data_IF_483302994273
#
_entry.id   IF_483302994273
#
_cell.length_a   1.000
_cell.length_b   1.000
_cell.length_c   1.000
_cell.angle_alpha   90.00
_cell.angle_beta   90.00
_cell.angle_gamma   90.00
#
_symmetry.space_group_name_H-M   'P 1'
#
loop_
_entity.id
_entity.type
_entity.pdbx_description
1 polymer ?
#
# COMPACT_ATOMS: atom_id res chain seq x y z
N UNK A 1 -43.54 -22.15 53.41
CA UNK A 1 -42.88 -22.48 52.25
C UNK A 1 -42.28 -21.30 51.22
N UNK A 2 -41.66 -20.67 52.22
CA UNK A 2 -41.16 -19.10 50.76
C UNK A 2 -40.05 -19.05 51.33
N UNK A 3 -38.93 -19.75 51.44
CA UNK A 3 -37.35 -19.16 51.78
C UNK A 3 -36.19 -20.34 50.82
N UNK A 4 -36.96 -21.11 50.17
CA UNK A 4 -35.83 -22.04 48.96
C UNK A 4 -36.32 -21.48 47.88
N UNK A 5 -36.56 -20.51 47.37
CA UNK A 5 -36.96 -20.31 46.06
C UNK A 5 -36.10 -19.20 45.50
N UNK A 6 -35.71 -18.73 46.25
CA UNK A 6 -34.64 -17.68 46.14
C UNK A 6 -32.81 -17.68 45.40
N UNK A 7 -32.65 -18.93 46.64
CA UNK A 7 -31.38 -19.45 46.16
C UNK A 7 -31.04 -20.25 45.03
N UNK A 8 -32.07 -20.58 44.66
CA UNK A 8 -31.75 -21.28 43.63
C UNK A 8 -31.64 -20.63 41.68
N UNK A 9 -32.15 -19.19 42.12
CA UNK A 9 -32.11 -18.50 41.08
C UNK A 9 -30.23 -18.18 40.81
N UNK A 10 -29.73 -17.44 42.36
CA UNK A 10 -28.81 -16.79 42.20
C UNK A 10 -27.46 -18.31 41.49
N UNK A 11 -27.56 -19.48 41.66
CA UNK A 11 -26.51 -20.30 41.30
C UNK A 11 -27.08 -20.58 39.59
N UNK A 12 -27.88 -20.20 39.51
CA UNK A 12 -28.65 -20.41 37.68
C UNK A 12 -28.13 -19.30 36.82
N UNK A 13 -27.60 -18.36 37.33
CA UNK A 13 -27.34 -16.94 36.89
C UNK A 13 -25.06 -17.04 36.72
N UNK A 14 -25.08 -17.81 37.69
CA UNK A 14 -23.32 -18.18 37.78
C UNK A 14 -22.69 -18.78 36.38
N UNK A 15 -23.61 -19.61 35.61
CA UNK A 15 -23.00 -20.45 34.52
C UNK A 15 -23.05 -19.80 33.21
N UNK A 16 -23.23 -19.12 33.23
CA UNK A 16 -23.84 -18.55 31.34
C UNK A 16 -22.65 -17.76 31.26
N UNK A 17 -20.99 -17.44 31.37
CA UNK A 17 -20.36 -16.21 30.84
C UNK A 17 -18.80 -17.64 30.75
N UNK A 18 -18.85 -18.23 30.20
CA UNK A 18 -18.25 -18.85 29.63
C UNK A 18 -17.96 -18.72 28.28
N UNK A 19 -18.07 -17.47 27.71
CA UNK A 19 -18.20 -16.92 25.90
C UNK A 19 -16.67 -16.86 26.25
N UNK A 20 -16.03 -17.82 25.40
CA UNK A 20 -14.57 -17.88 24.87
C UNK A 20 -14.16 -16.55 23.80
N UNK A 21 -14.68 -15.26 24.40
CA UNK A 21 -13.63 -14.15 23.67
C UNK A 21 -13.08 -13.43 24.84
N UNK A 22 -11.74 -14.52 24.96
CA UNK A 22 -10.63 -14.32 24.81
C UNK A 22 -9.93 -13.43 23.68
N UNK A 23 -9.27 -11.85 24.62
CA UNK A 23 -8.10 -11.59 24.21
C UNK A 23 -7.21 -10.85 22.71
N UNK A 24 -8.00 -10.67 21.43
CA UNK A 24 -7.46 -10.25 20.68
C UNK A 24 -7.37 -8.20 20.72
N UNK A 25 -8.63 -8.48 21.42
CA UNK A 25 -8.22 -6.72 21.60
C UNK A 25 -7.61 -5.87 22.43
N UNK A 26 -6.78 -6.94 23.66
CA UNK A 26 -5.96 -6.41 24.43
C UNK A 26 -4.40 -6.62 24.46
N UNK A 27 -4.78 -7.28 23.26
CA UNK A 27 -3.28 -7.70 23.24
C UNK A 27 -2.53 -6.64 21.87
N UNK A 28 -1.28 -5.97 21.87
CA UNK A 28 -0.66 -5.26 20.95
C UNK A 28 -0.61 -6.48 19.64
N UNK A 29 -1.28 -7.11 19.15
CA UNK A 29 -1.23 -8.04 18.04
C UNK A 29 -2.36 -7.70 16.35
N UNK A 30 -1.24 -7.42 15.62
CA UNK A 30 -1.62 -6.79 14.18
C UNK A 30 -2.04 -7.63 13.75
N UNK A 31 -1.41 -9.04 13.56
CA UNK A 31 -1.69 -10.55 12.87
C UNK A 31 -1.78 -11.30 13.73
N UNK A 32 -2.25 -12.45 12.82
CA UNK A 32 -2.60 -13.70 13.41
C UNK A 32 -0.92 -14.63 14.05
N UNK A 33 -0.93 -15.26 14.81
CA UNK A 33 0.48 -15.76 15.01
C UNK A 33 0.11 -17.69 15.27
N UNK A 34 -1.34 -17.74 14.84
CA UNK A 34 -1.37 -19.16 14.45
C UNK A 34 -1.09 -19.79 13.04
N UNK A 35 -0.52 -19.25 11.76
CA UNK A 35 -0.64 -19.45 11.15
C UNK A 35 -1.59 -19.87 10.02
N UNK A 36 -2.61 -19.44 10.12
CA UNK A 36 -4.31 -19.27 9.43
C UNK A 36 -4.20 -17.77 9.30
N UNK A 37 -5.06 -17.75 8.59
CA UNK A 37 -5.68 -16.57 7.53
C UNK A 37 -7.36 -16.26 7.87
N UNK A 38 -7.97 -14.93 8.17
CA UNK A 38 -8.80 -14.13 7.69
C UNK A 38 -9.94 -14.13 5.81
N UNK A 39 -10.68 -14.80 5.61
CA UNK A 39 -11.26 -14.79 4.33
C UNK A 39 -12.06 -13.73 4.43
N UNK A 40 -12.19 -12.37 3.36
CA UNK A 40 -12.87 -11.52 3.71
C UNK A 40 -14.03 -11.62 2.60
N UNK A 41 -14.51 -12.01 2.73
CA UNK A 41 -16.31 -12.28 1.85
C UNK A 41 -18.06 -11.53 2.24
N UNK A 42 -18.08 -11.69 0.93
CA UNK A 42 -19.51 -10.89 0.95
C UNK A 42 -20.58 -11.81 1.21
N UNK A 43 -21.62 -11.42 1.31
CA UNK A 43 -23.23 -11.86 2.27
C UNK A 43 -23.25 -13.43 1.39
N UNK A 44 -23.17 -12.88 -0.15
CA UNK A 44 -23.66 -13.80 -1.13
C UNK A 44 -22.43 -14.85 -1.36
N UNK A 45 -21.27 -14.83 -0.95
CA UNK A 45 -19.77 -15.96 -0.56
C UNK A 45 -18.53 -15.17 -1.67
N UNK A 46 -18.80 -14.38 -2.26
CA UNK A 46 -17.51 -13.85 -3.32
C UNK A 46 -16.95 -13.67 -1.92
N UNK A 47 -15.70 -14.11 -2.81
CA UNK A 47 -14.25 -13.97 -1.41
C UNK A 47 -13.78 -12.90 -2.44
N UNK A 48 -13.68 -12.11 -1.16
CA UNK A 48 -12.51 -10.41 -1.76
C UNK A 48 -11.13 -10.51 -1.81
N UNK A 49 -10.74 -11.14 -0.49
CA UNK A 49 -9.78 -11.33 -0.31
C UNK A 49 -9.04 -12.13 0.87
N UNK A 50 -7.56 -12.27 1.41
CA UNK A 50 -7.34 -13.04 2.52
C UNK A 50 -6.31 -12.35 3.45
N UNK A 51 -6.20 -12.02 4.92
CA UNK A 51 -5.29 -11.93 5.64
C UNK A 51 -5.11 -12.09 6.56
N UNK A 52 -4.28 -12.13 7.04
CA UNK A 52 -3.59 -12.40 8.85
C UNK A 52 -3.97 -11.20 9.68
N UNK A 53 -4.24 -10.13 9.38
CA UNK A 53 -3.97 -8.80 10.22
C UNK A 53 -5.64 -9.15 11.32
N UNK A 54 -5.86 -8.72 12.45
CA UNK A 54 -6.87 -8.38 13.09
C UNK A 54 -7.59 -7.38 12.57
N UNK A 55 -8.75 -7.69 12.01
CA UNK A 55 -9.41 -6.86 11.42
C UNK A 55 -10.72 -6.13 12.74
N UNK A 56 -11.20 -5.32 12.76
CA UNK A 56 -12.13 -4.42 13.70
C UNK A 56 -13.50 -4.18 12.44
N UNK A 57 -14.95 -4.32 13.10
CA UNK A 57 -16.21 -3.64 12.37
C UNK A 57 -15.76 -2.56 11.85
N UNK A 58 -15.95 -1.70 10.85
CA UNK A 58 -15.71 -0.51 10.21
C UNK A 58 -14.23 -0.44 9.34
N UNK A 59 -13.44 -1.83 9.41
CA UNK A 59 -12.14 -1.70 8.39
C UNK A 59 -12.59 -1.79 7.16
N UNK A 60 -11.78 -1.24 6.02
CA UNK A 60 -12.08 -1.21 4.91
C UNK A 60 -10.95 -1.94 3.82
N UNK A 61 -11.62 -2.29 2.84
CA UNK A 61 -10.47 -2.64 2.09
C UNK A 61 -11.02 -2.42 0.60
N UNK A 62 -9.83 -1.68 -0.43
CA UNK A 62 -10.28 -1.17 -1.38
C UNK A 62 -9.48 -2.14 -2.62
N UNK A 63 -10.45 -3.25 -3.24
CA UNK A 63 -9.61 -3.87 -4.12
C UNK A 63 -9.31 -3.76 -5.35
N UNK A 64 -8.45 -4.40 -5.95
CA UNK A 64 -8.12 -4.29 -7.19
C UNK A 64 -8.69 -3.09 -8.74
N UNK A 65 -10.01 -3.14 -7.91
CA UNK A 65 -11.07 -2.78 -9.48
C UNK A 65 -11.55 -1.75 -8.54
N UNK A 66 -11.25 -0.99 -7.26
CA UNK A 66 -11.80 0.10 -6.57
C UNK A 66 -12.76 0.78 -5.95
N UNK A 67 -13.24 -0.81 -5.90
CA UNK A 67 -14.79 -1.65 -4.82
C UNK A 67 -13.64 -1.34 -3.28
N UNK A 68 -14.50 -0.13 -3.05
CA UNK A 68 -14.63 0.01 -1.33
C UNK A 68 -15.12 -1.37 -0.76
N UNK A 69 -14.82 -2.11 0.05
CA UNK A 69 -15.35 -3.27 1.34
C UNK A 69 -15.37 -2.70 2.41
N UNK A 70 -16.16 -2.72 3.49
CA UNK A 70 -16.20 -2.30 4.84
C UNK A 70 -16.65 -3.60 6.10
N UNK A 71 -15.70 -4.41 6.52
CA UNK A 71 -16.17 -5.24 7.42
C UNK A 71 -17.43 -4.77 8.40
N UNK A 72 -18.28 -5.66 8.38
CA UNK A 72 -19.48 -5.85 9.03
C UNK A 72 -19.94 -6.77 9.99
N UNK A 73 -19.02 -7.86 9.99
CA UNK A 73 -19.10 -9.06 11.02
C UNK A 73 -18.01 -9.76 10.76
N UNK A 74 -17.88 -11.12 11.66
CA UNK A 74 -16.83 -12.07 11.99
C UNK A 74 -17.82 -13.35 11.97
N UNK A 75 -17.32 -14.75 11.08
CA UNK A 75 -17.97 -16.07 11.66
C UNK A 75 -16.29 -16.85 11.42
N UNK A 76 -16.39 -16.66 12.73
CA UNK A 76 -14.89 -17.70 12.77
C UNK A 76 -13.91 -16.96 12.03
N UNK A 77 -13.16 -17.48 10.71
CA UNK A 77 -12.21 -17.12 10.16
C UNK A 77 -12.52 -16.28 8.73
N UNK A 78 -14.11 -16.73 8.87
CA UNK A 78 -14.75 -15.31 7.71
C UNK A 78 -14.96 -14.17 8.23
N UNK A 79 -14.51 -13.11 7.78
CA UNK A 79 -14.65 -11.85 8.02
C UNK A 79 -15.89 -11.65 6.68
N UNK A 80 -17.47 -11.01 7.18
CA UNK A 80 -18.26 -10.14 6.37
C UNK A 80 -17.69 -8.90 5.62
N UNK A 81 -17.93 -8.84 4.80
CA UNK A 81 -17.86 -7.15 4.26
C UNK A 81 -18.90 -6.95 3.46
N UNK A 82 -19.55 -5.80 3.37
CA UNK A 82 -20.18 -4.79 2.59
C UNK A 82 -19.66 -4.14 1.32
N UNK A 83 -19.95 -4.41 -0.18
CA UNK A 83 -19.63 -3.13 -0.98
C UNK A 83 -20.54 -1.56 -0.51
N UNK A 84 -19.37 -0.60 0.01
CA UNK A 84 -20.01 0.32 -0.10
C UNK A 84 -20.24 1.58 -1.04
N UNK A 85 -18.76 1.35 -2.19
CA UNK A 85 -19.14 2.49 -3.22
C UNK A 85 -18.14 1.92 -4.21
N UNK A 86 -17.57 2.44 -5.23
CA UNK A 86 -16.80 2.38 -6.12
C UNK A 86 -15.94 3.67 -5.82
N UNK A 87 -14.46 3.67 -5.39
CA UNK A 87 -14.23 4.95 -5.43
C UNK A 87 -13.38 5.07 -7.13
N UNK A 88 -13.45 6.84 -7.05
CA UNK A 88 -12.26 7.16 -7.93
C UNK A 88 -11.08 7.40 -7.66
N UNK A 89 -10.10 6.96 -8.74
CA UNK A 89 -8.84 7.46 -8.07
C UNK A 89 -8.13 8.62 -8.53
N UNK A 90 -7.52 9.31 -7.81
CA UNK A 90 -6.70 10.73 -8.23
C UNK A 90 -6.24 10.86 -9.85
N UNK A 91 -6.90 11.95 -10.39
CA UNK A 91 -5.62 11.75 -11.80
C UNK A 91 -4.14 12.27 -11.10
N UNK A 92 -3.36 11.92 -12.03
CA UNK A 92 -1.85 11.52 -11.74
C UNK A 92 -1.48 12.63 -12.70
N UNK A 93 -2.09 13.05 -13.64
CA UNK A 93 -1.33 14.03 -14.72
C UNK A 93 -1.52 15.38 -13.73
N UNK A 94 -2.76 15.66 -13.72
CA UNK A 94 -3.57 16.95 -12.55
C UNK A 94 -2.16 17.24 -11.37
N UNK A 95 -2.51 15.47 -10.31
CA UNK A 95 -1.64 16.35 -9.28
C UNK A 95 -0.13 16.15 -9.55
N UNK A 96 0.62 15.38 -11.07
CA UNK A 96 2.52 15.92 -11.39
C UNK A 96 2.17 17.48 -11.53
N UNK A 97 1.17 18.04 -12.74
CA UNK A 97 1.37 19.33 -12.97
C UNK A 97 1.18 20.49 -11.89
N UNK A 98 0.60 19.77 -10.51
CA UNK A 98 0.34 20.57 -9.26
C UNK A 98 1.22 20.37 -8.56
N UNK A 99 2.32 19.48 -8.60
CA UNK A 99 3.52 19.05 -7.80
C UNK A 99 4.78 20.10 -8.61
N UNK A 100 5.13 19.96 -9.83
CA UNK A 100 5.69 20.60 -10.54
C UNK A 100 5.63 22.06 -10.78
N UNK A 101 4.57 22.62 -10.26
CA UNK A 101 4.12 24.44 -9.99
C UNK A 101 4.68 24.47 -8.26
N UNK A 102 4.72 23.86 -7.02
CA UNK A 102 5.58 23.68 -5.91
C UNK A 102 7.13 23.85 -6.11
N UNK A 103 7.60 22.39 -6.16
CA UNK A 103 8.59 22.60 -6.70
C UNK A 103 9.56 23.87 -7.28
N UNK A 104 8.72 24.64 -8.10
CA UNK A 104 9.54 26.38 -8.53
C UNK A 104 9.77 26.94 -6.90
N UNK A 105 9.53 26.41 -6.14
CA UNK A 105 9.71 27.39 -4.90
C UNK A 105 10.36 26.79 -4.11
N UNK A 106 11.28 26.25 -4.43
CA UNK A 106 12.55 26.16 -3.72
C UNK A 106 12.93 24.75 -2.65
N UNK A 107 11.84 23.88 -2.33
CA UNK A 107 11.79 22.68 -1.53
C UNK A 107 12.34 21.17 -2.56
N UNK A 108 13.50 20.81 -2.57
CA UNK A 108 14.08 20.02 -3.17
C UNK A 108 13.70 18.78 -1.87
N UNK A 109 12.27 18.06 -2.35
CA UNK A 109 12.19 16.94 -1.69
C UNK A 109 12.10 15.89 -2.36
N UNK A 110 13.73 15.45 -2.49
CA UNK A 110 14.24 14.49 -3.15
C UNK A 110 14.43 12.34 -2.37
N UNK A 111 14.33 13.01 -1.15
CA UNK A 111 14.74 11.60 -0.17
C UNK A 111 13.62 10.97 -0.39
N UNK A 112 13.67 9.68 -0.28
CA UNK A 112 13.35 8.40 0.10
C UNK A 112 13.88 7.42 1.02
N UNK A 113 12.67 7.97 2.41
CA UNK A 113 13.37 6.55 3.14
C UNK A 113 12.69 5.61 3.12
N UNK A 114 13.25 4.06 3.49
CA UNK A 114 12.77 3.08 3.59
C UNK A 114 13.25 2.08 4.88
N UNK A 115 12.75 1.40 5.42
CA UNK A 115 13.04 0.64 6.73
C UNK A 115 11.90 -0.55 7.11
N UNK A 116 11.78 -1.17 7.82
CA UNK A 116 11.52 -2.67 8.38
C UNK A 116 11.09 -2.48 9.28
N UNK A 117 10.01 -1.98 9.81
CA UNK A 117 9.81 -2.69 11.30
C UNK A 117 9.61 -3.88 11.83
N UNK A 118 9.58 -4.91 11.14
CA UNK A 118 9.71 -6.34 11.42
C UNK A 118 11.44 -7.54 10.39
N UNK A 119 11.99 -6.82 10.70
CA UNK A 119 13.59 -7.32 9.96
C UNK A 119 13.28 -8.76 10.14
N UNK A 120 12.88 -9.50 10.76
CA UNK A 120 12.93 -11.14 11.08
C UNK A 120 12.11 -11.52 9.87
N UNK A 121 11.11 -11.11 8.90
CA UNK A 121 10.38 -11.14 7.77
C UNK A 121 11.12 -12.34 6.99
N UNK A 122 10.69 -13.80 6.57
CA UNK A 122 11.34 -14.02 5.04
C UNK A 122 10.17 -14.79 4.71
N UNK A 123 10.63 -15.66 3.24
CA UNK A 123 10.24 -16.23 2.29
C UNK A 123 10.51 -17.93 2.71
N UNK A 124 9.33 -18.37 3.19
CA UNK A 124 9.63 -19.81 2.95
C UNK A 124 10.30 -20.95 2.39
N UNK A 125 9.62 -20.42 0.83
CA UNK A 125 10.10 -21.20 -0.38
C UNK A 125 11.28 -20.60 -0.74
N UNK A 126 12.06 -19.65 -0.31
CA UNK A 126 13.53 -19.60 0.05
C UNK A 126 14.87 -19.65 0.58
N UNK A 127 14.06 -19.11 1.96
CA UNK A 127 14.85 -19.79 3.44
C UNK A 127 14.38 -20.50 3.91
N UNK A 128 12.95 -21.35 4.11
CA UNK A 128 12.29 -22.85 4.85
C UNK A 128 12.12 -21.98 5.88
N UNK A 129 11.87 -20.65 5.97
CA UNK A 129 11.67 -20.32 7.62
C UNK A 129 10.92 -18.89 7.40
N UNK A 130 10.14 -18.78 7.37
CA UNK A 130 8.81 -17.25 7.81
C UNK A 130 9.28 -16.60 8.19
N UNK A 131 10.03 -16.51 9.47
CA UNK A 131 11.00 -15.22 10.42
C UNK A 131 11.97 -16.14 10.69
N UNK A 132 13.33 -15.23 10.03
CA UNK A 132 14.67 -15.20 10.77
C UNK A 132 15.31 -14.43 11.88
N UNK A 133 15.82 -14.99 13.01
CA UNK A 133 16.24 -13.52 13.61
C UNK A 133 17.64 -12.56 13.39
N UNK A 134 18.53 -13.52 12.63
CA UNK A 134 19.66 -12.90 12.30
C UNK A 134 19.23 -11.73 11.56
N UNK A 135 18.06 -11.40 10.37
CA UNK A 135 17.74 -11.05 9.87
C UNK A 135 17.19 -11.70 9.01
N UNK A 136 15.96 -11.65 8.53
CA UNK A 136 15.24 -12.06 7.42
C UNK A 136 15.14 -11.93 5.92
N UNK A 137 14.61 -12.26 5.17
CA UNK A 137 14.53 -12.26 3.17
C UNK A 137 13.96 -10.77 3.18
N UNK A 138 13.47 -10.14 3.81
CA UNK A 138 12.59 -8.80 3.84
C UNK A 138 13.26 -7.63 3.56
N UNK A 139 14.52 -7.98 4.15
CA UNK A 139 15.73 -6.77 4.25
C UNK A 139 16.59 -6.57 2.87
N UNK A 140 16.20 -7.96 1.92
CA UNK A 140 16.67 -7.92 0.82
C UNK A 140 15.89 -7.53 0.11
N UNK A 141 14.54 -7.69 -0.34
CA UNK A 141 13.52 -6.54 -1.03
C UNK A 141 13.40 -5.51 -0.43
N UNK A 142 13.85 -4.83 0.59
CA UNK A 142 13.71 -3.26 1.13
C UNK A 142 15.45 -2.46 0.40
N UNK A 143 15.99 -3.33 0.01
CA UNK A 143 17.13 -3.46 -0.69
C UNK A 143 17.09 -3.37 -2.02
N UNK A 144 16.97 -4.10 -2.60
CA UNK A 144 16.11 -4.30 -3.79
C UNK A 144 15.03 -2.99 -4.39
N UNK A 145 14.25 -2.72 -3.28
CA UNK A 145 14.01 -1.62 -3.71
C UNK A 145 14.59 -0.25 -3.97
N UNK A 146 15.24 -0.42 -2.84
CA UNK A 146 16.58 1.30 -2.52
C UNK A 146 17.02 1.27 -3.50
N UNK A 147 17.58 -0.04 -4.36
CA UNK A 147 18.78 0.03 -5.51
C UNK A 147 18.31 0.77 -6.53
N UNK A 148 16.76 -0.02 -6.91
CA UNK A 148 15.96 0.36 -8.15
C UNK A 148 15.78 1.55 -8.14
N UNK A 149 15.06 2.64 -6.88
CA UNK A 149 15.17 3.90 -6.58
C UNK A 149 16.73 4.54 -6.75
N UNK A 150 17.38 4.67 -6.65
CA UNK A 150 19.06 4.80 -6.55
C UNK A 150 19.72 5.03 -8.10
N UNK A 151 19.11 4.07 -9.14
CA UNK A 151 19.56 3.55 -10.08
C UNK A 151 18.73 4.36 -11.22
N UNK A 152 17.40 4.94 -10.50
CA UNK A 152 16.94 5.90 -11.37
C UNK A 152 17.27 7.18 -11.11
N UNK A 153 17.74 7.60 -10.24
CA UNK A 153 18.83 9.15 -9.84
C UNK A 153 18.00 9.38 -8.31
N UNK A 154 16.84 8.96 -7.57
CA UNK A 154 16.57 9.12 -6.44
C UNK A 154 17.46 9.46 -5.36
N UNK A 155 17.69 10.22 -4.86
CA UNK A 155 18.34 10.12 -2.92
C UNK A 155 17.49 9.19 -2.44
N UNK A 156 18.34 7.69 -1.54
CA UNK A 156 17.04 6.81 -1.00
C UNK A 156 18.21 6.66 0.18
N UNK A 157 17.62 6.69 1.58
CA UNK A 157 18.22 5.96 2.91
C UNK A 157 17.37 5.34 2.82
N UNK A 158 18.34 3.72 2.85
CA UNK A 158 17.57 2.33 3.19
C UNK A 158 18.26 2.19 4.92
N UNK A 159 17.63 1.93 5.85
CA UNK A 159 18.03 1.47 7.29
C UNK A 159 17.79 -0.16 7.43
N UNK A 160 19.07 -0.32 7.52
CA UNK A 160 19.13 -1.81 8.26
C UNK A 160 18.95 -2.00 9.89
N UNK A 161 18.60 -0.97 10.46
CA UNK A 161 18.31 -0.72 12.09
C UNK A 161 17.56 -2.11 12.28
N UNK A 162 17.86 -2.42 13.40
CA UNK A 162 17.03 -4.04 13.93
C UNK A 162 16.13 -3.26 14.63
N UNK A 163 14.77 -3.87 14.53
CA UNK A 163 13.64 -3.53 16.08
C UNK A 163 13.15 -5.06 15.87
N UNK A 164 13.85 -6.04 16.53
CA UNK A 164 13.84 -7.31 16.67
C UNK A 164 13.02 -6.83 18.32
N UNK A 165 12.91 -8.09 19.02
CA UNK A 165 12.55 -9.68 18.42
C UNK A 165 10.95 -8.72 17.13
N UNK A 166 10.37 -10.38 16.73
CA UNK A 166 9.16 -9.91 15.48
C UNK A 166 8.18 -10.29 16.91
N UNK A 167 7.65 -8.94 17.38
CA UNK A 167 6.12 -8.68 17.92
C UNK A 167 5.74 -7.64 17.82
N UNK A 168 4.35 -7.15 18.27
CA UNK A 168 3.68 -5.52 18.42
C UNK A 168 4.42 -4.78 19.09
N UNK A 169 5.86 -4.97 19.63
CA UNK A 169 6.27 -3.72 20.49
C UNK A 169 7.65 -3.47 19.15
N UNK A 170 7.91 -4.17 18.34
CA UNK A 170 8.50 -3.73 17.00
C UNK A 170 8.28 -2.35 16.35
N UNK A 171 7.43 -1.95 16.01
CA UNK A 171 6.83 -0.37 16.17
C UNK A 171 7.27 0.40 17.02
N UNK A 172 6.80 0.04 18.44
CA UNK A 172 7.31 1.33 19.34
C UNK A 172 9.46 1.42 18.92
N UNK A 173 9.88 0.15 18.65
CA UNK A 173 11.58 -0.08 18.41
C UNK A 173 11.42 1.20 17.11
N UNK A 174 11.01 0.60 15.87
CA UNK A 174 10.90 1.24 14.93
C UNK A 174 10.69 2.59 14.85
N UNK A 175 9.89 3.07 15.56
CA UNK A 175 9.44 4.57 15.66
C UNK A 175 11.11 5.27 15.79
N UNK A 176 11.88 4.72 16.30
CA UNK A 176 13.22 6.13 16.43
C UNK A 176 13.82 5.63 15.00
N UNK A 177 13.85 5.00 14.02
CA UNK A 177 14.36 4.82 13.20
C UNK A 177 13.68 5.72 12.05
N UNK A 178 12.20 5.79 12.09
CA UNK A 178 11.39 6.28 11.69
C UNK A 178 11.93 8.13 11.70
N UNK A 179 12.00 8.29 13.40
CA UNK A 179 12.23 9.64 13.51
C UNK A 179 13.75 10.00 13.51
N UNK A 180 14.48 9.36 12.90
CA UNK A 180 15.91 9.02 12.57
C UNK A 180 15.93 9.66 10.99
N UNK A 181 15.45 9.04 10.54
CA UNK A 181 14.96 8.89 8.81
C UNK A 181 14.12 10.46 8.16
N UNK A 182 13.16 11.12 9.09
CA UNK A 182 12.30 12.27 8.96
C UNK A 182 13.53 13.68 9.38
N UNK A 183 14.67 13.49 9.77
CA UNK A 183 15.59 14.13 9.60
C UNK A 183 16.45 14.68 7.84
N UNK A 184 16.29 14.23 7.51
CA UNK A 184 16.46 14.03 6.43
C UNK A 184 15.55 14.37 5.30
N UNK A 185 14.16 14.98 5.66
CA UNK A 185 12.77 15.85 5.22
C UNK A 185 12.52 14.61 3.87
N UNK A 186 12.34 14.03 3.83
CA UNK A 186 11.99 12.44 3.06
C UNK A 186 10.54 12.76 2.51
N UNK A 187 10.21 12.50 0.84
CA UNK A 187 9.14 12.67 0.51
C UNK A 187 8.21 12.14 0.66
N UNK A 188 9.01 10.49 1.05
CA UNK A 188 7.83 9.54 1.69
C UNK A 188 8.87 8.64 2.76
N UNK A 189 8.23 8.23 3.07
CA UNK A 189 8.69 6.94 4.15
C UNK A 189 7.95 5.62 3.92
N UNK A 190 8.81 4.59 3.36
CA UNK A 190 8.10 3.28 3.34
C UNK A 190 8.51 2.30 4.45
N UNK A 191 7.72 1.05 5.27
CA UNK A 191 8.00 0.31 5.68
C UNK A 191 7.91 -0.89 5.16
N UNK A 192 8.67 -1.78 4.24
CA UNK A 192 8.41 -2.77 3.79
C UNK A 192 8.29 -4.32 4.88
N UNK A 193 7.20 -4.77 4.02
CA UNK A 193 7.09 -5.91 4.75
C UNK A 193 6.44 -6.72 3.68
N UNK A 194 6.12 -8.02 4.29
CA UNK A 194 5.61 -9.24 3.56
C UNK A 194 4.52 -10.29 4.21
N UNK A 195 3.17 -10.57 3.73
CA UNK A 195 1.82 -10.97 4.53
C UNK A 195 1.95 -12.40 4.82
N UNK A 196 1.16 -12.78 5.57
CA UNK A 196 0.82 -13.89 6.09
C UNK A 196 -0.26 -15.00 5.85
N UNK A 197 -0.59 -14.52 3.77
CA UNK A 197 -1.28 -15.31 3.42
C UNK A 197 -1.20 -16.69 2.48
N UNK A 198 -1.97 -17.17 1.81
CA UNK A 198 -1.72 -18.22 0.70
C UNK A 198 -0.80 -17.25 -0.54
N UNK A 199 0.17 -17.96 -0.99
CA UNK A 199 0.54 -17.39 -2.24
C UNK A 199 -0.55 -16.77 -3.37
N UNK A 200 -1.40 -17.56 -3.50
CA UNK A 200 -2.24 -17.33 -4.71
C UNK A 200 -3.26 -15.99 -4.35
N UNK A 201 -2.84 -15.18 -3.01
CA UNK A 201 -3.55 -13.97 -3.08
C UNK A 201 -2.73 -12.86 -4.16
N UNK A 202 -1.29 -12.84 -3.53
CA UNK A 202 -0.24 -12.39 -4.40
C UNK A 202 0.42 -12.82 -5.94
N UNK A 203 0.39 -13.88 -5.94
CA UNK A 203 0.67 -14.71 -7.24
C UNK A 203 0.05 -13.71 -8.84
N UNK A 204 1.06 -13.15 -9.30
CA UNK A 204 0.45 -12.12 -10.66
C UNK A 204 1.88 -12.49 -11.84
N UNK A 205 1.34 -12.07 -13.05
CA UNK A 205 2.46 -11.66 -14.01
C UNK A 205 2.57 -10.09 -14.75
N UNK A 206 3.77 -9.54 -14.10
CA UNK A 206 3.53 -8.06 -14.86
C UNK A 206 4.66 -7.72 -15.93
N UNK A 207 4.62 -7.63 -17.63
CA UNK A 207 5.18 -7.36 -18.39
C UNK A 207 6.06 -9.24 -18.90
N UNK A 208 5.09 -10.41 -18.61
CA UNK A 208 5.61 -11.55 -19.13
C UNK A 208 6.36 -11.80 -17.65
N UNK A 209 6.70 -10.88 -16.78
CA UNK A 209 7.61 -11.55 -15.67
C UNK A 209 6.85 -12.20 -14.51
N UNK A 210 6.89 -13.21 -14.07
CA UNK A 210 6.24 -13.41 -12.71
C UNK A 210 6.88 -12.55 -11.68
N UNK A 211 5.78 -12.09 -11.04
CA UNK A 211 5.78 -11.56 -9.76
C UNK A 211 4.69 -11.57 -8.47
N UNK A 212 5.21 -10.86 -7.69
CA UNK A 212 3.84 -10.91 -6.42
C UNK A 212 3.24 -9.41 -6.77
N UNK A 213 2.04 -9.38 -6.50
CA UNK A 213 1.14 -8.27 -5.71
C UNK A 213 1.95 -7.70 -4.97
N UNK A 214 1.48 -5.95 -4.60
CA UNK A 214 1.71 -5.43 -3.40
C UNK A 214 0.87 -4.75 -2.58
N UNK A 215 0.00 -5.00 -1.14
CA UNK A 215 -0.88 -4.74 -1.15
C UNK A 215 -0.46 -3.59 0.08
N UNK A 216 -1.19 -2.32 0.30
CA UNK A 216 -0.61 -1.06 0.81
C UNK A 216 -1.84 -1.28 1.94
N UNK A 217 -1.02 -0.88 2.85
CA UNK A 217 -1.89 -0.72 4.59
C UNK A 217 -2.07 0.46 5.05
N UNK A 218 -2.53 0.83 5.38
CA UNK A 218 -2.92 2.53 6.31
C UNK A 218 -4.08 1.92 7.22
N UNK A 219 -3.12 2.63 8.51
CA UNK A 219 -3.93 2.37 9.90
C UNK A 219 -4.28 3.04 10.43
N UNK A 220 -5.89 2.28 10.36
CA UNK A 220 -7.22 3.85 11.05
C UNK A 220 -6.70 4.66 12.29
N UNK A 221 -6.02 4.08 12.97
CA UNK A 221 -5.99 5.01 14.32
C UNK A 221 -4.68 5.89 14.38
N UNK A 222 -4.33 6.46 12.94
CA UNK A 222 -3.10 6.95 12.82
C UNK A 222 -3.68 8.33 12.63
N UNK A 223 -3.12 9.65 13.48
CA UNK A 223 -3.90 10.46 13.22
C UNK A 223 -3.65 11.74 11.53
N UNK A 224 -2.95 10.63 10.83
CA UNK A 224 -2.78 11.28 9.77
C UNK A 224 -3.94 10.41 8.04
N UNK A 225 -4.55 9.26 8.79
CA UNK A 225 -4.97 8.16 7.94
C UNK A 225 -5.40 9.20 6.89
N UNK A 226 -5.99 10.46 6.58
CA UNK A 226 -6.80 10.78 5.39
C UNK A 226 -5.82 10.92 4.48
N UNK A 227 -4.78 11.42 5.00
CA UNK A 227 -3.48 11.94 4.04
C UNK A 227 -3.23 10.79 3.47
N UNK A 228 -2.57 9.90 4.37
CA UNK A 228 -1.76 8.63 4.10
C UNK A 228 -3.06 7.74 3.57
N UNK A 229 -3.93 7.89 3.14
CA UNK A 229 -4.88 7.24 2.64
C UNK A 229 -4.79 7.66 1.20
N UNK A 230 -5.14 8.86 1.02
CA UNK A 230 -4.66 9.78 -0.16
C UNK A 230 -3.42 9.31 -1.31
N UNK A 231 -2.35 8.89 -0.46
CA UNK A 231 -0.93 9.00 -0.50
C UNK A 231 -1.31 7.52 -1.51
N UNK A 232 -1.96 6.17 -0.55
CA UNK A 232 -2.16 5.02 -1.17
C UNK A 232 -2.71 4.69 -2.18
N UNK A 233 -3.88 5.68 -2.38
CA UNK A 233 -4.38 5.69 -3.63
C UNK A 233 -3.81 6.56 -4.63
N UNK A 234 -3.40 7.61 -4.41
CA UNK A 234 -2.09 7.85 -5.85
C UNK A 234 -1.44 6.66 -6.05
N UNK A 235 -0.59 6.20 -5.16
CA UNK A 235 0.30 5.01 -5.39
C UNK A 235 -0.15 4.35 -6.58
N UNK A 236 -1.62 3.76 -6.00
CA UNK A 236 -2.42 2.61 -6.69
C UNK A 236 -2.76 3.53 -8.30
N UNK A 237 -2.90 4.77 -8.07
CA UNK A 237 -3.45 5.07 -9.75
C UNK A 237 -2.26 5.28 -9.94
N UNK A 238 -0.84 5.77 -10.04
CA UNK A 238 0.36 5.39 -10.65
C UNK A 238 0.58 3.94 -11.05
N UNK A 239 0.29 3.03 -10.19
CA UNK A 239 0.85 1.50 -10.32
C UNK A 239 -0.52 0.67 -11.01
N UNK A 240 -1.44 1.58 -11.04
CA UNK A 240 -2.66 0.43 -12.18
C UNK A 240 -2.45 1.39 -13.49
N UNK A 241 -1.51 2.38 -13.93
CA UNK A 241 -1.42 2.90 -14.90
C UNK A 241 -0.28 2.20 -15.59
N UNK A 242 0.63 2.28 -14.61
CA UNK A 242 2.21 1.90 -15.26
C UNK A 242 2.17 0.35 -15.10
N UNK A 243 1.64 -0.58 -14.27
CA UNK A 243 1.86 -1.96 -14.01
C UNK A 243 0.25 -2.26 -13.84
N UNK A 244 -0.25 -2.41 -14.49
CA UNK A 244 -1.68 -2.69 -14.47
C UNK A 244 -1.75 -4.72 -13.15
N UNK A 245 -2.44 -4.47 -12.63
CA UNK A 245 -3.07 -5.54 -11.43
C UNK A 245 -1.53 -6.22 -11.22
N UNK A 246 -0.55 -5.21 -10.65
CA UNK A 246 0.51 -5.35 -9.70
C UNK A 246 0.15 -4.78 -8.31
N UNK A 247 -1.36 -4.17 -8.13
CA UNK A 247 -1.70 -4.01 -6.75
C UNK A 247 -2.69 -4.88 -6.43
N UNK A 248 -2.87 -5.45 -5.23
CA UNK A 248 -3.07 -6.23 -4.83
C UNK A 248 -4.89 -5.83 -4.08
N UNK A 249 -4.08 -4.64 -3.77
CA UNK A 249 -5.44 -3.76 -2.70
C UNK A 249 -5.08 -2.82 -1.97
N UNK A 250 -5.86 -2.12 -1.15
CA UNK A 250 -5.49 -0.98 0.10
C UNK A 250 -6.14 -1.54 1.71
N UNK A 251 -5.81 -2.05 2.03
CA UNK A 251 -6.61 -2.11 3.49
C UNK A 251 -6.19 -0.56 4.31
N UNK A 252 -7.48 -0.17 4.82
CA UNK A 252 -8.22 0.98 5.44
C UNK A 252 -8.22 0.08 6.72
N UNK A 253 -7.23 -0.24 7.67
CA UNK A 253 -7.62 -1.08 9.25
C UNK A 253 -6.92 -0.95 10.24
N UNK A 254 -7.37 -2.10 11.21
CA UNK A 254 -6.95 -1.59 12.63
C UNK A 254 -5.40 -1.12 12.61
N UNK A 255 -4.75 -0.21 13.22
CA UNK A 255 -3.55 -0.36 13.46
C UNK A 255 -3.06 0.90 13.25
N UNK A 256 -1.58 1.21 13.72
CA UNK A 256 -0.95 2.89 13.26
C UNK A 256 -0.01 3.00 12.44
N UNK A 257 1.04 1.84 12.51
CA UNK A 257 2.28 1.67 12.21
C UNK A 257 3.06 2.77 11.52
N UNK A 258 3.60 3.77 12.87
CA UNK A 258 4.08 4.31 12.76
C UNK A 258 3.54 5.65 11.80
N UNK A 259 2.78 5.43 11.25
CA UNK A 259 1.95 6.76 10.24
C UNK A 259 1.33 7.70 10.90
N UNK A 260 0.83 7.82 12.18
CA UNK A 260 0.76 8.79 13.36
C UNK A 260 1.99 10.10 13.02
N UNK A 261 3.11 9.86 12.73
CA UNK A 261 4.21 10.67 12.89
C UNK A 261 4.14 11.66 11.45
N UNK A 262 3.43 11.21 10.48
CA UNK A 262 3.74 12.39 9.40
C UNK A 262 2.62 11.74 8.29
N UNK A 263 2.42 13.04 7.56
CA UNK A 263 1.69 12.15 6.12
C UNK A 263 3.29 11.42 5.18
N UNK A 264 2.21 10.78 4.50
CA UNK A 264 3.22 9.79 3.39
C UNK A 264 4.11 8.81 4.12
N UNK A 265 3.96 8.66 4.77
CA UNK A 265 4.70 7.57 5.94
C UNK A 265 3.37 6.07 5.35
N UNK A 266 4.31 4.71 4.87
CA UNK A 266 3.09 3.97 4.31
C UNK A 266 3.71 2.22 4.51
N UNK A 267 3.00 1.25 4.71
CA UNK A 267 3.66 0.47 4.84
C UNK A 267 3.04 -0.33 3.14
N UNK A 268 3.93 -1.27 3.24
CA UNK A 268 4.11 -2.55 1.22
C UNK A 268 4.20 -3.71 1.90
N UNK A 269 3.26 -4.58 1.95
CA UNK A 269 3.47 -5.60 1.57
C UNK A 269 3.86 -6.03 0.19
N UNK A 270 4.71 -6.85 0.13
CA UNK A 270 5.65 -7.34 -1.20
C UNK A 270 5.61 -8.93 -1.19
N UNK A 271 4.12 -9.43 -1.61
CA UNK A 271 3.72 -10.75 -1.79
C UNK A 271 3.56 -11.83 -0.21
N UNK A 272 3.29 -12.82 0.29
CA UNK A 272 3.16 -13.90 1.28
C UNK A 272 4.41 -14.12 1.26
N UNK A 273 4.80 -14.77 2.52
CA UNK A 273 5.57 -15.36 3.03
C UNK A 273 6.00 -16.52 2.25
N UNK A 274 4.84 -17.30 1.70
CA UNK A 274 4.89 -18.49 0.93
C UNK A 274 5.03 -18.07 -0.68
N UNK A 275 5.54 -17.05 -1.16
CA UNK A 275 5.89 -16.93 -2.24
C UNK A 275 6.91 -17.15 -2.27
N UNK A 276 8.20 -17.23 -3.15
CA UNK A 276 9.53 -17.23 -3.62
C UNK A 276 10.08 -16.02 -3.55
N UNK A 277 11.18 -15.46 -2.88
CA UNK A 277 11.89 -14.07 -2.48
C UNK A 277 11.94 -13.01 -3.69
N UNK A 278 12.76 -14.01 -4.94
CA UNK A 278 12.95 -13.32 -6.53
C UNK A 278 11.31 -12.75 -6.89
N UNK A 279 10.60 -13.77 -6.66
CA UNK A 279 8.81 -12.51 -7.26
C UNK A 279 8.67 -11.11 -5.99
N UNK A 280 9.25 -11.42 -4.98
CA UNK A 280 8.86 -10.39 -4.34
C UNK A 280 10.13 -8.87 -4.87
N UNK A 281 11.28 -9.56 -4.56
CA UNK A 281 12.12 -8.72 -5.25
C UNK A 281 11.67 -7.90 -7.00
N UNK A 282 11.04 -8.58 -7.46
CA UNK A 282 10.20 -8.44 -9.04
C UNK A 282 9.60 -7.18 -8.40
N UNK A 283 8.42 -7.37 -7.51
CA UNK A 283 7.42 -6.27 -7.77
C UNK A 283 7.90 -4.90 -6.69
N UNK A 284 9.38 -5.34 -6.04
CA UNK A 284 10.28 -3.96 -5.30
C UNK A 284 10.40 -3.33 -6.73
N UNK A 285 11.30 -3.79 -7.59
CA UNK A 285 11.44 -3.26 -8.95
C UNK A 285 10.38 -2.75 -9.69
N UNK A 286 9.76 -3.08 -10.00
CA UNK A 286 8.40 -2.79 -10.55
C UNK A 286 7.78 -1.04 -9.64
N UNK A 287 7.99 -1.74 -8.56
CA UNK A 287 7.17 -0.58 -7.42
C UNK A 287 8.32 0.71 -7.00
N UNK A 288 9.63 0.44 -7.38
CA UNK A 288 10.30 1.36 -7.52
C UNK A 288 10.29 2.46 -9.07
N UNK A 289 9.48 2.20 -9.61
CA UNK A 289 8.75 3.00 -10.67
C UNK A 289 7.81 4.11 -10.17
N UNK A 290 6.96 3.68 -9.38
CA UNK A 290 5.78 3.87 -8.93
C UNK A 290 5.37 5.01 -8.26
N UNK A 291 6.56 4.64 -6.96
CA UNK A 291 6.72 5.60 -5.72
C UNK A 291 7.09 7.33 -6.12
N UNK A 292 8.09 7.53 -6.56
CA UNK A 292 8.33 8.95 -7.26
C UNK A 292 7.15 9.99 -7.89
N UNK A 293 6.45 9.35 -8.32
CA UNK A 293 5.94 9.94 -9.06
C UNK A 293 4.02 10.61 -8.37
N UNK A 294 4.20 9.11 -7.38
CA UNK A 294 3.07 9.46 -6.28
C UNK A 294 3.05 10.09 -4.85
N UNK A 295 4.71 10.30 -4.85
CA UNK A 295 5.25 11.16 -3.80
C UNK A 295 5.16 12.46 -3.74
N UNK A 296 5.49 12.11 -5.72
CA UNK A 296 5.40 13.52 -6.52
C UNK A 296 6.75 14.56 -6.07
N UNK A 297 7.49 13.36 -6.63
CA UNK A 297 9.18 13.85 -6.58
C UNK A 297 9.15 13.69 -8.67
N UNK A 298 10.36 14.61 -8.69
CA UNK A 298 10.33 14.44 -10.89
C UNK A 298 12.20 14.47 -10.46
N UNK A 299 12.64 13.86 -11.08
CA UNK A 299 14.27 13.64 -11.28
C UNK A 299 14.75 15.34 -11.68
N UNK A 300 15.61 16.03 -11.52
CA UNK A 300 16.27 17.28 -11.85
C UNK A 300 16.55 16.93 -13.52
N UNK A 301 16.61 16.25 -13.76
CA UNK A 301 17.10 16.25 -15.27
C UNK A 301 15.62 16.08 -16.51
N UNK A 302 14.37 16.10 -15.88
CA UNK A 302 13.52 16.26 -16.90
C UNK A 302 13.19 16.97 -16.98
N UNK A 303 13.51 18.10 -16.32
CA UNK A 303 13.41 19.76 -17.01
C UNK A 303 13.47 19.63 -18.88
N UNK A 304 13.99 18.99 -19.24
CA UNK A 304 14.57 18.94 -20.58
C UNK A 304 14.05 17.83 -21.42
N UNK A 305 13.92 16.84 -21.05
CA UNK A 305 13.54 15.76 -21.88
C UNK A 305 12.20 15.13 -21.92
N UNK A 306 11.44 16.09 -21.35
CA UNK A 306 9.41 15.27 -20.95
C UNK A 306 8.88 16.20 -21.96
N UNK A 307 9.56 16.39 -23.29
CA UNK A 307 8.77 17.19 -24.09
C UNK A 307 8.90 16.08 -25.50
N UNK A 308 8.41 14.75 -25.22
CA UNK A 308 8.67 13.69 -26.21
C UNK A 308 7.68 12.82 -25.27
N UNK A 309 6.49 11.91 -25.56
CA UNK A 309 5.80 11.48 -25.93
C UNK A 309 4.72 11.62 -26.33
N UNK A 310 4.24 12.81 -25.64
CA UNK A 310 2.62 13.04 -26.12
C UNK A 310 2.45 14.81 -26.54
N UNK A 311 3.35 15.33 -26.92
CA UNK A 311 3.21 16.59 -27.44
C UNK A 311 3.46 16.52 -28.63
N UNK A 312 4.19 15.73 -29.05
CA UNK A 312 4.87 15.43 -30.75
C UNK A 312 3.20 15.04 -31.88
N UNK A 313 2.63 14.71 -31.40
CA UNK A 313 0.93 14.21 -31.94
C UNK A 313 0.24 15.57 -31.58
N UNK A 314 0.11 16.30 -30.80
CA UNK A 314 -0.60 17.30 -30.87
C UNK A 314 -0.01 19.00 -31.63
N UNK A 315 1.43 18.70 -31.61
CA UNK A 315 1.71 20.04 -32.54
C UNK A 315 1.52 19.26 -33.64
N UNK A 316 2.01 18.27 -34.13
CA UNK A 316 1.67 18.07 -35.63
C UNK A 316 0.08 18.20 -36.23
N UNK A 317 -1.01 17.90 -35.31
CA UNK A 317 -2.03 18.13 -35.51
C UNK A 317 -3.03 19.68 -35.65
N UNK A 318 -2.09 20.39 -35.05
CA UNK A 318 -2.43 21.94 -34.78
C UNK A 318 -1.69 22.47 -36.02
N UNK A 319 -0.61 22.06 -36.42
CA UNK A 319 0.44 22.02 -37.54
C UNK A 319 -0.62 21.83 -38.74
N UNK A 320 -1.07 20.49 -39.16
CA UNK A 320 -1.81 20.09 -40.23
C UNK A 320 -3.39 21.03 -40.04
N UNK A 321 -3.96 21.32 -38.92
CA UNK A 321 -5.28 22.44 -39.06
C UNK A 321 -5.07 23.40 -39.31
N UNK A 322 -3.53 24.43 -39.09
CA UNK A 322 -3.41 25.76 -39.43
C UNK A 322 -2.99 25.17 -40.86
N UNK A 323 -2.50 24.46 -41.49
CA UNK A 323 -2.15 24.91 -42.91
C UNK A 323 -3.29 23.95 -43.95
N UNK A 324 -4.89 23.17 -43.41
CA UNK A 324 -5.74 23.44 -44.06
C UNK A 324 -6.41 24.65 -44.20
N UNK A 325 -6.55 25.26 -42.95
CA UNK A 325 -7.31 26.35 -43.06
C UNK A 325 -6.20 27.77 -43.71
N UNK A 326 -5.19 27.78 -44.29
CA UNK A 326 -4.09 28.31 -44.77
C UNK A 326 -4.66 28.08 -45.85
N UNK A 327 -4.70 27.13 -46.40
CA UNK A 327 -5.09 26.48 -47.45
C UNK A 327 -6.50 27.07 -48.09
N UNK A 328 -7.02 26.59 -47.23
CA UNK A 328 -8.77 26.76 -47.60
C UNK A 328 -8.85 28.54 -47.75
N UNK A 329 -8.40 29.32 -47.02
CA UNK A 329 -8.48 30.93 -46.88
C UNK A 329 -8.13 30.92 -48.33
N UNK A 330 -6.87 30.47 -49.08
CA UNK A 330 -6.11 31.26 -49.88
C UNK A 330 -6.76 30.47 -51.19
N UNK A 331 -8.09 29.40 -50.98
CA UNK A 331 -9.25 29.17 -52.11
C UNK A 331 -10.42 29.73 -51.94
N UNK A 332 -10.84 30.47 -51.14
CA UNK A 332 -12.18 31.15 -51.55
C UNK A 332 -11.29 32.73 -51.67
N UNK A 333 -10.22 32.84 -51.90
CA UNK A 333 -10.15 33.78 -51.77
C UNK A 333 -9.32 34.21 -53.39
N UNK A 334 -9.06 33.19 -54.19
CA UNK A 334 -9.09 32.85 -55.40
C UNK A 334 -10.34 33.05 -56.02
N UNK A 335 -11.44 32.96 -55.35
CA UNK A 335 -12.44 33.00 -56.19
C UNK A 335 -13.62 34.05 -56.54
N UNK A 336 -13.01 35.19 -55.67
CA UNK A 336 -13.34 36.48 -54.97
C UNK A 336 -12.46 37.48 -56.17
N UNK A 337 -11.87 36.87 -57.44
CA UNK A 337 -11.63 38.40 -58.20
C UNK A 337 -11.91 38.06 -59.68
#
# INVERSE_FOLDING_TARGET
MKRYALALLIVLLSLSNQVYASSWLDLDIFERDDGNYFTLQTKDGEVITMTARILDIGDSYIDAKNNRYEVVGFDGDIVQVELKEQITLPDINEWLTTQAAKENTGNKWNTIGIYHTHNAESYVPTSGVDSEIEGGDIMEVGKTLANALKEQGFEVIWSDNSHLPHDGQAYTRSRRTVMELLQHQPATLIDVHRDATPPEVYETEIEGVPTTKVRIVVGRQNQNREANLEYAKRLKAVADQEYPGIIEGIFDARGNYNQDIGPRIILLEFGAHTNPLEMAEQAAEFFAKVIPAAAGITKEDTAQDNVGFASARSIVWILAIVAVLGIGFIFLNRQRI
#
